data_IF_456228462823
#
_entry.id   IF_456228462823
#
_cell.length_a   1.000
_cell.length_b   1.000
_cell.length_c   1.000
_cell.angle_alpha   90.00
_cell.angle_beta   90.00
_cell.angle_gamma   90.00
#
_symmetry.space_group_name_H-M   'P 1'
#
loop_
_entity.id
_entity.type
_entity.pdbx_description
1 polymer ?
#
# COMPACT_ATOMS: atom_id res chain seq x y z
N UNK A 1 6.81 27.29 32.70
CA UNK A 1 6.01 26.61 32.59
C UNK A 1 5.62 25.39 31.39
N UNK A 2 6.20 24.72 30.93
CA UNK A 2 6.28 23.94 30.06
C UNK A 2 4.54 23.79 29.55
N UNK A 3 3.84 24.38 28.57
CA UNK A 3 2.32 23.24 28.15
C UNK A 3 2.57 22.38 27.85
N UNK A 4 2.14 21.46 28.62
CA UNK A 4 2.21 20.07 28.27
C UNK A 4 1.12 20.11 26.95
N UNK A 5 1.57 19.84 25.54
CA UNK A 5 1.36 19.70 24.71
C UNK A 5 0.85 18.35 24.62
N UNK A 6 -0.49 17.74 25.16
CA UNK A 6 -1.28 16.70 24.58
C UNK A 6 -1.03 15.94 23.48
N UNK A 7 -0.36 15.30 23.71
CA UNK A 7 0.19 14.27 21.92
C UNK A 7 -0.92 13.48 21.85
N UNK A 8 -2.13 14.15 21.03
CA UNK A 8 -3.11 13.47 20.11
C UNK A 8 -2.61 11.97 19.95
N UNK A 9 -2.75 10.99 20.33
CA UNK A 9 -2.31 9.82 19.64
C UNK A 9 -3.83 9.36 19.17
N UNK A 10 -3.83 8.47 17.96
CA UNK A 10 -4.88 7.93 17.40
C UNK A 10 -4.62 6.55 17.20
N UNK A 11 -5.78 5.62 17.46
CA UNK A 11 -5.90 4.38 16.98
C UNK A 11 -6.21 3.80 15.82
N UNK A 12 -5.20 3.02 15.00
CA UNK A 12 -5.77 2.54 13.78
C UNK A 12 -5.89 1.29 13.61
N UNK A 13 -7.15 1.33 12.92
CA UNK A 13 -7.82 -0.31 13.21
C UNK A 13 -7.85 -0.73 11.52
N UNK A 14 -7.15 -1.63 11.09
CA UNK A 14 -7.56 -1.85 9.16
C UNK A 14 -8.55 -3.04 9.77
N UNK A 15 -9.44 -3.07 8.34
CA UNK A 15 -10.43 -4.55 8.64
C UNK A 15 -9.78 -4.48 6.43
N UNK A 16 -10.22 -5.93 6.67
CA UNK A 16 -9.51 -6.53 5.44
C UNK A 16 -10.90 -7.37 4.65
N UNK A 17 -11.36 -6.99 3.42
CA UNK A 17 -12.75 -7.86 2.54
C UNK A 17 -11.91 -8.20 1.23
N UNK A 18 -11.96 -9.39 1.28
CA UNK A 18 -11.41 -10.18 -0.03
C UNK A 18 -12.25 -10.91 -0.07
N UNK A 19 -12.67 -11.03 -1.90
CA UNK A 19 -13.30 -12.16 -2.16
C UNK A 19 -12.92 -12.67 -3.24
N UNK A 20 -12.78 -13.98 -3.62
CA UNK A 20 -12.00 -14.26 -4.82
C UNK A 20 -13.35 -14.49 -6.13
N UNK A 21 -12.55 -14.64 -7.36
CA UNK A 21 -13.30 -14.75 -8.50
C UNK A 21 -13.69 -16.15 -8.77
N UNK A 22 -14.90 -15.89 -9.21
CA UNK A 22 -15.14 -17.40 -9.63
C UNK A 22 -14.38 -18.78 -9.22
N UNK A 23 -15.39 -19.48 -8.31
CA UNK A 23 -14.72 -20.74 -7.37
C UNK A 23 -13.48 -20.97 -7.55
N UNK A 24 -12.60 -19.79 -7.72
CA UNK A 24 -10.86 -19.77 -7.63
C UNK A 24 -10.45 -19.48 -5.86
N UNK A 25 -9.94 -20.79 -5.19
CA UNK A 25 -10.05 -20.85 -4.11
C UNK A 25 -8.70 -20.01 -3.39
N UNK A 26 -8.01 -19.38 -4.11
CA UNK A 26 -7.04 -18.46 -4.11
C UNK A 26 -6.79 -17.00 -4.67
N UNK A 27 -7.07 -15.87 -3.65
CA UNK A 27 -7.15 -14.72 -3.73
C UNK A 27 -6.13 -14.28 -4.67
N UNK A 28 -6.55 -13.28 -5.68
CA UNK A 28 -5.37 -12.64 -6.39
C UNK A 28 -4.42 -11.58 -5.50
N UNK A 29 -4.94 -11.06 -4.29
CA UNK A 29 -4.57 -9.76 -3.59
C UNK A 29 -4.18 -10.32 -2.35
N UNK A 30 -3.08 -9.55 -1.85
CA UNK A 30 -2.01 -9.91 -0.81
C UNK A 30 -2.28 -8.73 0.16
N UNK A 31 -2.24 -8.59 1.67
CA UNK A 31 -2.06 -7.68 2.16
C UNK A 31 -1.74 -7.94 3.24
N UNK A 32 -0.85 -6.19 3.80
CA UNK A 32 0.05 -6.56 4.74
C UNK A 32 0.49 -5.68 5.35
N UNK A 33 0.26 -5.19 7.03
CA UNK A 33 -0.51 -4.70 7.85
C UNK A 33 1.43 -4.75 8.63
N UNK A 34 2.31 -3.28 8.83
CA UNK A 34 3.01 -3.42 10.09
C UNK A 34 2.70 -2.43 11.04
N UNK A 35 3.06 -2.70 11.99
CA UNK A 35 2.76 -1.67 13.42
C UNK A 35 4.14 -1.65 14.17
N UNK A 36 4.43 -0.26 14.22
CA UNK A 36 5.71 0.19 15.65
C UNK A 36 4.88 1.07 16.38
N UNK A 37 5.62 1.73 17.08
CA UNK A 37 5.19 2.78 18.21
C UNK A 37 4.41 4.34 17.69
N UNK A 38 5.29 4.28 16.18
CA UNK A 38 5.50 5.41 15.70
C UNK A 38 4.33 5.48 14.54
N UNK A 39 4.49 4.32 13.87
CA UNK A 39 3.79 4.26 12.62
C UNK A 39 2.79 2.95 12.30
N UNK A 40 1.72 3.26 11.18
CA UNK A 40 0.94 1.80 10.96
C UNK A 40 1.32 2.36 9.54
N UNK A 41 2.13 0.85 8.57
CA UNK A 41 2.42 0.51 7.27
C UNK A 41 1.37 -0.64 6.65
N UNK A 42 0.26 -0.23 5.66
CA UNK A 42 -0.39 -1.14 5.27
C UNK A 42 -0.21 -1.06 3.84
N UNK A 43 0.21 -2.28 3.13
CA UNK A 43 0.53 -2.39 2.15
C UNK A 43 -0.45 -3.36 1.53
N UNK A 44 -1.32 -3.15 0.65
CA UNK A 44 -1.92 -3.42 -0.45
C UNK A 44 -1.90 -4.49 -1.94
N UNK A 45 -1.60 -5.19 -2.29
CA UNK A 45 -1.14 -5.78 -3.40
C UNK A 45 -2.32 -6.45 -4.34
N UNK A 46 -2.38 -6.12 -5.94
CA UNK A 46 -3.69 -6.85 -6.88
C UNK A 46 -2.36 -7.16 -7.80
N UNK A 47 -2.11 -8.89 -7.65
CA UNK A 47 -2.05 -9.41 -8.32
C UNK A 47 -2.58 -9.63 -10.39
N UNK A 48 -1.51 -9.26 -10.91
CA UNK A 48 -2.07 -9.14 -12.17
C UNK A 48 -2.48 -10.83 -12.89
N UNK A 49 -3.60 -10.70 -13.37
CA UNK A 49 -4.23 -12.53 -13.59
C UNK A 49 -4.98 -13.28 -12.39
N UNK A 50 -4.72 -14.43 -12.40
CA UNK A 50 -5.61 -14.86 -11.51
C UNK A 50 -5.12 -16.28 -11.01
N UNK A 51 -5.69 -17.00 -9.81
CA UNK A 51 -5.13 -17.85 -9.49
C UNK A 51 -4.09 -17.89 -8.25
N UNK A 52 -3.02 -18.66 -8.53
CA UNK A 52 -2.07 -19.04 -7.67
C UNK A 52 -0.59 -17.88 -8.02
N UNK A 53 -0.76 -17.82 -9.35
CA UNK A 53 0.18 -16.54 -10.02
C UNK A 53 0.34 -15.25 -9.38
N UNK A 54 -0.98 -15.23 -9.56
CA UNK A 54 -1.75 -13.32 -9.11
C UNK A 54 -1.38 -13.22 -7.36
N UNK A 55 -1.42 -14.62 -6.76
CA UNK A 55 -1.20 -14.65 -5.72
C UNK A 55 0.41 -14.66 -5.42
N UNK A 56 0.93 -15.19 -5.96
CA UNK A 56 2.77 -15.29 -5.53
C UNK A 56 3.21 -14.07 -6.06
N UNK A 57 2.73 -13.00 -7.12
CA UNK A 57 3.32 -11.78 -7.49
C UNK A 57 2.66 -10.93 -6.92
N UNK A 58 1.58 -11.17 -6.11
CA UNK A 58 1.06 -9.74 -4.97
C UNK A 58 2.32 -10.35 -3.79
N UNK A 59 2.41 -11.06 -3.09
CA UNK A 59 2.87 -11.81 -2.34
C UNK A 59 5.08 -11.29 -2.10
N UNK A 60 5.07 -11.10 -3.75
CA UNK A 60 6.30 -10.92 -3.90
C UNK A 60 6.34 -9.27 -4.13
N UNK A 61 5.66 -9.26 -4.64
CA UNK A 61 5.62 -7.57 -4.46
C UNK A 61 5.30 -6.87 -3.32
N UNK A 62 4.39 -7.17 -2.07
CA UNK A 62 4.07 -6.78 -0.71
C UNK A 62 5.59 -7.16 0.47
N UNK A 63 6.16 -8.17 -0.20
CA UNK A 63 7.80 -8.28 0.45
C UNK A 63 8.80 -7.30 0.12
N UNK A 64 8.71 -7.31 -1.19
CA UNK A 64 9.65 -6.27 -1.39
C UNK A 64 9.46 -4.94 -1.20
N UNK A 65 8.16 -4.36 -1.34
CA UNK A 65 7.93 -3.26 -0.69
C UNK A 65 8.02 -2.90 1.02
N UNK A 66 7.74 -3.99 1.68
CA UNK A 66 8.25 -3.90 3.05
C UNK A 66 9.93 -3.85 3.05
N UNK A 67 10.37 -4.26 2.79
CA UNK A 67 12.01 -4.87 2.44
C UNK A 67 12.71 -3.14 2.21
N UNK A 68 11.93 -2.72 0.78
CA UNK A 68 12.37 -1.48 0.62
C UNK A 68 12.26 -0.53 1.55
N UNK A 69 11.44 -0.10 2.20
CA UNK A 69 10.94 0.94 3.06
C UNK A 69 11.89 0.85 4.33
N UNK A 70 11.70 -0.28 4.59
CA UNK A 70 13.12 -0.43 5.91
C UNK A 70 14.16 0.03 5.92
N UNK A 71 14.83 -0.43 4.40
CA UNK A 71 15.92 0.15 3.63
C UNK A 71 16.25 1.15 3.27
N UNK A 72 15.31 2.30 2.69
CA UNK A 72 15.71 3.10 2.21
C UNK A 72 14.96 4.30 2.94
N UNK A 73 15.29 5.62 3.14
CA UNK A 73 15.34 6.70 3.78
C UNK A 73 13.90 7.28 3.59
N UNK A 74 13.66 7.02 2.38
CA UNK A 74 12.61 8.18 1.90
C UNK A 74 11.19 6.62 1.30
N UNK A 75 10.00 6.96 1.83
CA UNK A 75 8.92 5.80 1.54
C UNK A 75 8.48 6.26 0.00
N UNK A 76 8.94 7.21 -0.57
CA UNK A 76 8.60 7.45 -2.31
C UNK A 76 9.51 6.78 -2.63
N UNK A 77 10.74 6.95 -2.64
CA UNK A 77 12.01 6.03 -2.83
C UNK A 77 11.90 4.72 -2.95
N UNK A 78 11.44 3.84 -2.01
CA UNK A 78 11.37 2.41 -1.90
C UNK A 78 10.50 2.23 -2.39
N UNK A 79 9.11 2.67 -2.98
CA UNK A 79 7.96 2.82 -3.88
C UNK A 79 8.06 2.51 -5.04
N UNK A 80 8.98 4.12 -5.12
CA UNK A 80 9.73 4.18 -7.05
C UNK A 80 10.29 2.54 -7.26
N UNK A 81 11.36 2.40 -6.78
CA UNK A 81 11.92 1.35 -6.75
C UNK A 81 11.11 -0.12 -6.96
N UNK A 82 10.20 -0.21 -6.48
CA UNK A 82 9.55 -1.60 -6.44
C UNK A 82 8.65 -1.35 -7.73
N UNK A 83 7.95 -0.05 -7.75
CA UNK A 83 6.79 0.30 -8.78
C UNK A 83 7.76 0.34 -10.66
N UNK A 84 9.35 0.41 -10.35
CA UNK A 84 9.57 0.69 -11.68
C UNK A 84 10.57 -1.23 -12.13
N UNK A 85 10.15 -1.78 -11.17
CA UNK A 85 10.11 -3.43 -10.87
C UNK A 85 9.31 -3.92 -11.18
N UNK A 86 7.78 -3.75 -10.96
CA UNK A 86 7.07 -4.08 -11.39
C UNK A 86 6.02 -3.70 -13.02
N UNK A 87 7.04 -2.65 -13.43
CA UNK A 87 6.49 -1.87 -14.75
C UNK A 87 7.23 -2.63 -15.80
N UNK A 88 8.54 -3.04 -15.71
CA UNK A 88 9.71 -4.04 -16.48
C UNK A 88 9.30 -5.39 -16.57
N UNK A 89 8.66 -6.10 -14.92
CA UNK A 89 7.78 -7.33 -15.26
C UNK A 89 6.59 -7.67 -16.22
N UNK A 90 5.90 -6.55 -16.21
CA UNK A 90 4.78 -6.25 -17.29
C UNK A 90 5.39 -5.77 -18.26
N UNK A 91 6.33 -5.51 -19.37
CA UNK A 91 6.84 -5.16 -19.94
C UNK A 91 7.26 -6.70 -20.83
N UNK A 92 8.08 -7.48 -19.89
CA UNK A 92 8.35 -8.88 -19.75
C UNK A 92 7.47 -9.71 -19.68
N UNK A 93 6.45 -9.86 -19.85
CA UNK A 93 5.34 -10.84 -19.84
C UNK A 93 4.96 -11.79 -18.55
N UNK A 94 6.50 -11.29 -17.53
CA UNK A 94 6.21 -11.60 -16.31
C UNK A 94 5.13 -11.57 -15.59
N UNK A 95 4.85 -12.17 -14.45
CA UNK A 95 3.93 -12.14 -13.46
C UNK A 95 3.95 -10.52 -12.38
N UNK A 96 3.17 -9.66 -12.46
CA UNK A 96 3.49 -8.97 -11.66
C UNK A 96 1.89 -8.13 -10.81
N UNK A 97 2.41 -6.99 -10.18
CA UNK A 97 1.48 -6.75 -9.02
C UNK A 97 1.21 -5.27 -9.08
N UNK A 98 -0.15 -4.62 -9.13
CA UNK A 98 -0.16 -2.80 -8.82
C UNK A 98 -0.24 -3.51 -7.14
N UNK A 99 0.10 -1.85 -6.13
CA UNK A 99 -0.50 -1.54 -5.08
C UNK A 99 -0.83 -0.27 -4.92
N UNK A 100 -1.15 -0.41 -3.48
CA UNK A 100 -1.18 0.78 -2.42
C UNK A 100 -0.17 0.73 -1.03
N UNK A 101 -0.32 1.67 -0.66
CA UNK A 101 1.06 1.81 0.63
C UNK A 101 0.44 2.87 1.55
N UNK A 102 0.02 2.82 2.23
CA UNK A 102 -0.29 3.82 3.41
C UNK A 102 0.39 3.75 4.54
N UNK A 103 1.43 4.57 4.73
CA UNK A 103 1.90 5.01 6.16
C UNK A 103 1.33 6.40 6.88
N UNK A 104 1.07 5.33 7.98
CA UNK A 104 0.09 6.64 8.78
C UNK A 104 0.86 6.60 10.42
N UNK A 105 1.23 7.90 10.75
CA UNK A 105 1.69 8.16 11.91
C UNK A 105 0.85 8.19 13.24
N UNK A 106 1.72 7.94 14.27
CA UNK A 106 1.15 8.37 15.21
C UNK A 106 -0.39 9.39 15.80
N UNK A 107 0.59 10.65 15.26
CA UNK A 107 -0.48 11.84 15.27
C UNK A 107 -1.56 12.02 14.52
N UNK A 108 -1.79 11.20 13.45
CA UNK A 108 -3.03 10.82 12.38
C UNK A 108 -2.60 11.65 10.68
N UNK A 109 -1.22 11.74 11.21
CA UNK A 109 -0.28 12.33 9.24
C UNK A 109 -0.31 10.95 8.32
N UNK A 110 -0.90 11.25 7.34
CA UNK A 110 -0.81 9.76 6.39
C UNK A 110 -0.02 10.72 5.14
N UNK A 111 0.56 9.54 4.51
CA UNK A 111 0.70 9.33 3.22
C UNK A 111 0.30 7.70 2.26
N UNK A 112 -0.20 8.42 1.02
CA UNK A 112 -0.59 7.25 0.69
C UNK A 112 0.05 7.29 -1.00
N UNK A 113 0.60 6.56 -1.42
CA UNK A 113 1.28 5.87 -2.74
C UNK A 113 0.83 4.81 -3.08
N UNK A 114 0.08 5.47 -4.53
CA UNK A 114 -0.09 3.89 -5.36
C UNK A 114 0.29 3.53 -6.92
N UNK A 115 0.51 2.69 -7.08
CA UNK A 115 0.58 2.32 -8.58
C UNK A 115 0.02 1.06 -9.03
N UNK A 116 -0.57 1.84 -10.00
CA UNK A 116 -1.87 1.26 -11.04
C UNK A 116 -3.32 0.85 -10.40
N UNK A 117 -3.16 1.08 -9.30
CA UNK A 117 -4.60 0.51 -8.27
C UNK A 117 -5.27 2.07 -8.81
N UNK A 118 -6.72 1.58 -8.20
CA UNK A 118 -7.98 2.58 -8.28
C UNK A 118 -7.50 3.89 -6.76
N UNK A 119 -7.53 5.24 -7.19
CA UNK A 119 -7.19 6.29 -6.15
C UNK A 119 -8.11 6.00 -5.08
N UNK A 120 -7.23 6.42 -3.63
CA UNK A 120 -8.04 5.93 -2.41
C UNK A 120 -8.80 6.89 -2.15
N UNK A 121 -9.92 6.54 -1.39
CA UNK A 121 -10.93 7.61 -0.89
C UNK A 121 -10.75 7.89 1.00
N UNK A 122 -11.29 9.06 0.97
CA UNK A 122 -10.89 9.48 2.97
C UNK A 122 -12.53 9.84 2.87
N UNK A 123 -13.14 9.19 3.99
CA UNK A 123 -14.57 8.62 4.56
C UNK A 123 -13.67 9.31 6.20
N UNK A 124 -15.21 10.44 6.20
CA UNK A 124 -15.41 11.08 6.95
C UNK A 124 -16.97 10.47 8.06
N UNK A 125 -17.28 11.09 9.06
CA UNK A 125 -18.45 11.31 9.16
C UNK A 125 -19.51 12.12 8.31
N UNK A 126 -19.19 13.34 8.08
CA UNK A 126 -19.73 13.96 7.48
C UNK A 126 -19.77 13.88 6.02
N UNK A 127 -18.86 13.79 5.10
CA UNK A 127 -18.38 13.24 3.89
C UNK A 127 -17.06 12.51 3.37
N UNK A 128 -17.32 12.07 2.04
CA UNK A 128 -16.42 11.21 1.20
C UNK A 128 -15.85 12.46 0.27
N UNK A 129 -14.16 12.26 0.35
CA UNK A 129 -13.38 12.87 -0.45
C UNK A 129 -12.41 12.10 -1.19
N UNK A 130 -12.20 12.38 -2.33
CA UNK A 130 -10.29 11.87 -3.03
C UNK A 130 -9.54 12.63 -2.76
N UNK A 131 -8.93 12.46 -2.24
CA UNK A 131 -7.29 13.57 -2.02
C UNK A 131 -7.14 14.01 -2.80
N UNK A 132 -6.10 14.99 -3.18
CA UNK A 132 -5.97 15.60 -4.37
C UNK A 132 -4.31 14.77 -4.72
N UNK A 133 -4.33 13.98 -5.61
CA UNK A 133 -3.50 13.44 -6.77
C UNK A 133 -2.32 14.10 -7.29
N UNK A 134 -0.92 13.51 -7.03
CA UNK A 134 -0.16 13.81 -7.90
C UNK A 134 0.47 12.63 -8.69
N UNK A 135 0.87 12.96 -9.99
CA UNK A 135 1.10 11.98 -11.22
C UNK A 135 2.59 11.94 -10.75
N UNK A 136 3.46 10.83 -10.86
CA UNK A 136 5.00 10.91 -11.33
C UNK A 136 5.23 10.03 -12.32
N UNK A 137 6.08 10.12 -13.31
CA UNK A 137 6.28 9.52 -14.31
C UNK A 137 7.22 8.60 -14.07
N UNK A 138 7.21 7.60 -14.41
CA UNK A 138 8.19 6.20 -14.35
C UNK A 138 9.69 5.85 -15.45
N UNK A 139 9.74 6.97 -16.23
CA UNK A 139 10.77 6.92 -16.94
C UNK A 139 11.84 7.58 -16.74
#
# INVERSE_FOLDING_TARGET
>A
MSKLTESHEIYIEDILYQANKRDNRVCGDYFLCERSPETTLSVLCDGLGSGIKANLAAMMCASRLREAIRGEGSLYNACRHVAASMHRARTEDIPFSAFTVAKILKDGQYTVLSYETPPPALITKNQVYMPKQRFFSMG
#
